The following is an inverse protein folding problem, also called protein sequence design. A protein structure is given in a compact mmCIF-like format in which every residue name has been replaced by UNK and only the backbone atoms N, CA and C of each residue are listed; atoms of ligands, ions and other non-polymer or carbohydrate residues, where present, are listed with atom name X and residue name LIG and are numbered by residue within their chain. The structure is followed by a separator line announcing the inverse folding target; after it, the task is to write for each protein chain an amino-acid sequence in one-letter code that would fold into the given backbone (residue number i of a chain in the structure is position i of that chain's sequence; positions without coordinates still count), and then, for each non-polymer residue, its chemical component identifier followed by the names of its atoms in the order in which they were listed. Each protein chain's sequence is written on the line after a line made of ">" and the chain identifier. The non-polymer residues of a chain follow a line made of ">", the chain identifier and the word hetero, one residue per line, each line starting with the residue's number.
data_IF_795527928282
#
_entry.id   IF_795527928282
#
_cell.length_a   1.000
_cell.length_b   1.000
_cell.length_c   1.000
_cell.angle_alpha   90.00
_cell.angle_beta   90.00
_cell.angle_gamma   90.00
#
_symmetry.space_group_name_H-M   'P 1'
#
loop_
_entity.id
_entity.type
_entity.pdbx_description
1 polymer ?
#
# COMPACT_ATOMS: atom_id res chain seq x y z
N UNK A 1 -21.31 -64.38 19.36
CA UNK A 1 -20.49 -63.57 18.24
C UNK A 1 -21.81 -63.88 17.01
N UNK A 2 -22.41 -62.85 16.41
CA UNK A 2 -23.35 -62.95 15.32
C UNK A 2 -23.04 -61.67 14.28
N UNK A 3 -22.26 -62.27 13.05
CA UNK A 3 -21.75 -61.07 12.24
C UNK A 3 -22.71 -60.77 11.69
N UNK A 4 -22.69 -59.43 11.08
CA UNK A 4 -23.42 -58.58 10.19
C UNK A 4 -23.25 -58.72 8.58
N UNK A 5 -24.01 -58.73 7.84
CA UNK A 5 -23.26 -58.62 6.15
C UNK A 5 -23.33 -57.35 5.88
N UNK A 6 -22.36 -57.39 4.39
CA UNK A 6 -22.03 -56.17 3.96
C UNK A 6 -22.80 -55.97 2.46
N UNK A 7 -24.33 -56.35 2.91
CA UNK A 7 -25.02 -56.22 1.25
C UNK A 7 -25.78 -55.42 1.29
N UNK A 8 -26.11 -54.51 1.56
CA UNK A 8 -27.36 -53.45 1.69
C UNK A 8 -26.64 -52.14 1.30
N UNK A 9 -26.00 -51.39 0.47
CA UNK A 9 -25.59 -50.24 0.40
C UNK A 9 -25.80 -50.35 -1.33
N UNK A 10 -27.04 -50.37 -2.17
CA UNK A 10 -27.57 -50.60 -3.33
C UNK A 10 -28.97 -49.74 -3.89
N UNK A 11 -29.32 -49.53 -2.95
CA UNK A 11 -30.48 -48.90 -3.00
C UNK A 11 -31.21 -47.65 -2.86
N UNK A 12 -30.45 -46.76 -2.72
CA UNK A 12 -30.02 -44.99 -3.21
C UNK A 12 -29.40 -44.88 -3.91
N UNK A 13 -28.97 -45.42 -5.24
CA UNK A 13 -28.67 -44.42 -6.60
C UNK A 13 -30.02 -44.05 -7.27
N UNK A 14 -30.85 -44.25 -7.57
CA UNK A 14 -31.95 -43.10 -8.67
C UNK A 14 -33.09 -43.09 -7.87
N UNK A 15 -33.28 -41.90 -7.42
CA UNK A 15 -34.33 -40.68 -7.65
C UNK A 15 -33.82 -39.64 -7.61
N UNK A 16 -34.52 -39.07 -8.36
CA UNK A 16 -34.78 -38.01 -9.49
C UNK A 16 -35.57 -36.93 -8.36
N UNK A 17 -35.36 -36.23 -7.15
CA UNK A 17 -35.91 -35.15 -7.02
C UNK A 17 -36.88 -34.40 -7.24
N UNK A 18 -37.71 -34.30 -7.84
CA UNK A 18 -38.64 -33.34 -8.22
C UNK A 18 -39.22 -32.72 -7.52
N UNK A 19 -38.74 -31.61 -7.53
CA UNK A 19 -39.16 -30.49 -6.53
C UNK A 19 -40.28 -29.86 -7.40
N UNK A 20 -41.62 -29.82 -7.01
CA UNK A 20 -42.80 -28.99 -7.55
C UNK A 20 -42.27 -27.65 -7.33
N UNK A 21 -41.94 -26.56 -7.65
CA UNK A 21 -42.24 -25.23 -7.35
C UNK A 21 -43.51 -24.76 -7.18
N UNK A 22 -44.35 -24.25 -6.05
CA UNK A 22 -46.11 -24.19 -5.98
C UNK A 22 -45.75 -22.20 -6.97
N UNK A 23 -46.57 -21.98 -8.06
CA UNK A 23 -46.57 -20.79 -8.62
C UNK A 23 -46.73 -19.56 -7.60
N UNK A 24 -46.49 -19.44 -6.42
CA UNK A 24 -46.65 -18.14 -5.77
C UNK A 24 -45.35 -17.63 -4.81
N UNK A 25 -44.44 -17.56 -5.93
CA UNK A 25 -43.49 -16.81 -5.23
C UNK A 25 -43.28 -15.33 -5.43
N UNK A 26 -43.53 -14.43 -4.73
CA UNK A 26 -43.54 -12.67 -5.13
C UNK A 26 -41.58 -13.11 -5.35
N UNK A 27 -41.22 -12.54 -6.36
CA UNK A 27 -40.04 -12.06 -6.75
C UNK A 27 -39.32 -11.29 -5.72
N UNK A 28 -37.91 -11.96 -5.37
CA UNK A 28 -37.28 -11.52 -4.23
C UNK A 28 -36.89 -9.95 -4.94
N UNK A 29 -36.44 -9.35 -3.32
CA UNK A 29 -36.01 -7.73 -4.07
C UNK A 29 -34.78 -7.97 -4.66
N UNK A 30 -34.08 -8.86 -5.31
CA UNK A 30 -32.97 -9.40 -6.07
C UNK A 30 -33.31 -9.12 -7.45
N UNK A 31 -34.63 -10.24 -7.63
CA UNK A 31 -35.06 -10.28 -8.97
C UNK A 31 -35.35 -8.98 -9.77
N UNK A 32 -36.38 -8.46 -8.72
CA UNK A 32 -37.09 -6.98 -9.10
C UNK A 32 -36.31 -5.78 -9.69
N UNK A 33 -35.21 -6.52 -9.30
CA UNK A 33 -34.42 -4.98 -9.18
C UNK A 33 -33.17 -5.19 -10.53
N UNK A 34 -33.01 -6.58 -10.73
CA UNK A 34 -32.48 -7.15 -11.89
C UNK A 34 -33.60 -6.85 -13.31
N UNK A 35 -34.91 -7.39 -13.11
CA UNK A 35 -35.47 -7.17 -14.19
C UNK A 35 -35.79 -5.50 -14.43
N UNK A 36 -35.80 -4.77 -13.27
CA UNK A 36 -36.19 -2.92 -13.88
C UNK A 36 -34.78 -2.46 -14.48
N UNK A 37 -33.13 -3.36 -13.89
CA UNK A 37 -31.83 -3.21 -14.77
C UNK A 37 -32.08 -3.37 -15.88
N UNK A 38 -32.69 -5.01 -16.68
CA UNK A 38 -32.63 -5.10 -17.85
C UNK A 38 -33.58 -4.44 -18.63
N UNK A 39 -34.78 -4.07 -18.60
CA UNK A 39 -35.67 -2.97 -18.56
C UNK A 39 -35.10 -1.58 -18.83
N UNK A 40 -34.35 -1.03 -18.30
CA UNK A 40 -33.35 0.12 -17.98
C UNK A 40 -32.43 -0.12 -19.39
N UNK A 41 -31.86 -1.29 -19.35
CA UNK A 41 -30.42 -1.60 -20.41
C UNK A 41 -31.17 -1.49 -21.90
N UNK A 42 -32.12 -2.14 -21.52
CA UNK A 42 -33.03 -1.82 -23.12
C UNK A 42 -33.26 -0.85 -23.90
N UNK A 43 -34.09 -0.01 -22.95
CA UNK A 43 -34.43 1.23 -22.79
C UNK A 43 -33.00 2.06 -23.52
N UNK A 44 -32.12 2.01 -22.85
CA UNK A 44 -30.91 2.49 -23.47
C UNK A 44 -30.37 1.98 -24.43
N UNK A 45 -30.32 1.44 -25.20
CA UNK A 45 -30.18 0.94 -26.33
C UNK A 45 -30.55 1.00 -27.01
N UNK A 46 -31.97 0.82 -27.22
CA UNK A 46 -33.20 1.73 -28.01
C UNK A 46 -32.97 3.44 -28.28
N UNK A 47 -32.56 3.77 -27.35
CA UNK A 47 -32.46 5.60 -27.15
C UNK A 47 -30.99 5.58 -27.87
N UNK A 48 -29.74 4.85 -28.11
CA UNK A 48 -28.65 4.77 -28.17
C UNK A 48 -28.56 4.83 -30.06
N UNK A 49 -29.50 3.69 -30.44
CA UNK A 49 -29.88 3.14 -31.42
C UNK A 49 -30.56 4.63 -32.44
N UNK A 50 -31.43 5.24 -31.66
CA UNK A 50 -32.07 6.01 -32.06
C UNK A 50 -31.39 7.47 -32.77
N UNK A 51 -30.43 7.85 -30.90
CA UNK A 51 -29.64 8.93 -31.78
C UNK A 51 -28.83 8.61 -33.18
N UNK A 52 -28.24 7.53 -33.06
CA UNK A 52 -27.14 6.94 -34.41
C UNK A 52 -27.94 7.05 -35.43
N UNK A 53 -29.32 6.67 -35.45
CA UNK A 53 -30.19 6.68 -36.90
C UNK A 53 -30.44 8.31 -37.11
N UNK A 54 -30.85 8.87 -36.47
CA UNK A 54 -31.26 10.31 -36.19
C UNK A 54 -29.80 11.26 -36.97
N UNK A 55 -28.50 11.24 -36.55
CA UNK A 55 -27.66 11.90 -36.48
C UNK A 55 -27.02 11.23 -38.16
N UNK A 56 -27.28 9.50 -38.66
CA UNK A 56 -27.14 9.39 -40.28
C UNK A 56 -27.78 10.26 -41.05
N UNK A 57 -29.36 10.47 -40.67
CA UNK A 57 -30.19 10.98 -41.33
C UNK A 57 -29.73 12.76 -41.56
N UNK A 58 -29.55 13.31 -40.34
CA UNK A 58 -28.89 14.60 -40.48
C UNK A 58 -27.92 14.67 -41.44
N UNK A 59 -26.94 13.80 -41.52
CA UNK A 59 -26.17 13.86 -42.22
C UNK A 59 -26.33 13.56 -43.48
N UNK A 60 -26.91 12.87 -44.58
CA UNK A 60 -27.81 12.93 -45.46
C UNK A 60 -28.33 13.90 -46.01
N UNK A 61 -29.06 14.05 -45.04
CA UNK A 61 -29.94 15.30 -45.64
C UNK A 61 -28.64 16.74 -45.66
N UNK A 62 -27.85 16.70 -44.70
CA UNK A 62 -26.73 17.90 -45.31
C UNK A 62 -25.71 17.46 -46.45
N UNK A 63 -25.20 16.37 -46.93
CA UNK A 63 -25.08 16.26 -48.18
C UNK A 63 -25.81 16.30 -49.18
N UNK A 64 -27.23 16.41 -49.17
CA UNK A 64 -28.29 15.82 -50.20
C UNK A 64 -28.49 17.78 -50.13
N UNK A 65 -28.10 18.75 -49.62
CA UNK A 65 -28.30 20.29 -49.13
C UNK A 65 -27.51 21.06 -49.89
N UNK A 66 -25.95 20.41 -49.43
CA UNK A 66 -25.02 20.97 -50.12
C UNK A 66 -24.54 20.66 -51.75
N UNK A 67 -25.47 19.36 -51.99
CA UNK A 67 -25.61 18.98 -53.97
C UNK A 67 -26.39 19.83 -54.54
N UNK A 68 -27.23 20.31 -53.79
CA UNK A 68 -28.37 21.05 -54.56
C UNK A 68 -27.77 22.52 -54.29
N UNK A 69 -26.94 23.00 -53.84
CA UNK A 69 -26.56 24.24 -53.81
C UNK A 69 -25.11 24.29 -54.79
N UNK A 70 -24.59 23.57 -54.74
CA UNK A 70 -23.37 23.73 -56.38
C UNK A 70 -23.87 23.48 -57.18
N UNK A 71 -25.14 22.86 -57.66
CA UNK A 71 -25.66 22.80 -58.77
C UNK A 71 -26.02 24.22 -58.87
N UNK A 72 -26.45 25.05 -58.79
CA UNK A 72 -27.06 26.84 -58.84
C UNK A 72 -25.94 27.63 -58.64
N UNK A 73 -24.84 27.22 -59.03
CA UNK A 73 -23.29 28.51 -58.98
C UNK A 73 -23.19 28.44 -60.67
N UNK A 74 -23.79 30.07 -60.79
CA UNK A 74 -23.57 30.09 -62.53
C UNK A 74 -21.86 30.21 -62.51
N UNK A 75 -21.62 29.85 -63.86
CA UNK A 75 -20.33 29.69 -64.42
C UNK A 75 -19.84 31.20 -64.49
N UNK A 76 -18.65 31.50 -64.24
CA UNK A 76 -17.86 32.66 -64.55
C UNK A 76 -16.85 32.35 -65.41
N UNK A 77 -17.03 33.18 -66.72
CA UNK A 77 -15.94 33.09 -67.91
C UNK A 77 -14.40 33.72 -67.05
N UNK A 78 -13.78 33.01 -68.08
CA UNK A 78 -12.42 33.59 -67.86
C UNK A 78 -11.99 34.38 -68.99
N UNK A 79 -11.88 35.97 -68.76
CA UNK A 79 -11.00 36.88 -69.22
C UNK A 79 -9.63 37.13 -69.27
N UNK A 80 -9.61 37.13 -70.33
CA UNK A 80 -7.69 37.28 -70.81
C UNK A 80 -7.35 38.91 -71.39
N UNK A 81 -6.14 39.19 -70.30
CA UNK A 81 -5.27 40.63 -70.98
C UNK A 81 -4.24 41.19 -70.11
N UNK A 82 -3.23 41.75 -70.23
CA UNK A 82 -2.50 41.43 -71.07
C UNK A 82 -0.80 42.33 -70.33
N UNK A 83 0.08 41.80 -70.81
CA UNK A 83 1.56 42.35 -70.56
C UNK A 83 2.18 43.89 -70.95
N UNK A 84 3.02 44.27 -70.26
CA UNK A 84 4.39 44.59 -70.56
C UNK A 84 5.33 44.52 -69.40
N UNK A 85 6.31 44.69 -69.29
CA UNK A 85 7.93 44.73 -70.34
C UNK A 85 8.78 45.87 -69.65
N UNK A 86 9.58 45.37 -68.92
CA UNK A 86 11.07 45.65 -68.39
C UNK A 86 12.05 46.46 -69.92
N UNK A 87 13.36 47.14 -69.65
CA UNK A 87 14.39 47.29 -69.19
C UNK A 87 15.08 47.93 -68.43
N UNK A 88 16.56 47.87 -68.40
CA UNK A 88 17.65 46.84 -67.27
C UNK A 88 18.69 47.95 -66.78
N UNK A 89 19.12 47.14 -65.76
CA UNK A 89 20.51 46.74 -65.31
C UNK A 89 21.13 47.71 -64.05
N UNK A 90 21.50 47.04 -62.69
CA UNK A 90 22.46 46.66 -62.34
C UNK A 90 23.65 47.31 -61.91
N UNK A 91 24.31 47.13 -60.78
CA UNK A 91 24.29 46.14 -59.31
C UNK A 91 25.38 46.19 -58.26
N UNK A 92 25.08 45.33 -56.93
CA UNK A 92 25.73 45.22 -56.05
C UNK A 92 25.51 45.38 -54.27
N UNK A 93 26.19 44.05 -53.77
CA UNK A 93 25.57 43.82 -52.44
C UNK A 93 26.73 44.47 -51.44
N UNK A 94 26.78 44.00 -50.16
CA UNK A 94 25.76 43.10 -49.78
C UNK A 94 25.49 43.61 -47.85
N UNK A 95 24.58 42.93 -47.21
CA UNK A 95 24.23 42.57 -45.90
C UNK A 95 25.31 42.85 -44.56
N UNK A 96 25.02 43.35 -43.58
CA UNK A 96 24.77 42.43 -42.60
C UNK A 96 23.77 42.98 -41.50
N UNK A 97 23.30 41.56 -40.68
CA UNK A 97 22.59 41.17 -39.75
C UNK A 97 23.13 42.00 -38.06
N UNK A 98 22.07 42.34 -37.54
CA UNK A 98 21.88 42.42 -35.88
C UNK A 98 21.62 43.15 -34.94
N UNK A 99 20.75 43.64 -34.62
CA UNK A 99 20.02 44.62 -33.45
C UNK A 99 20.23 43.66 -31.97
N UNK A 100 20.66 43.57 -31.10
CA UNK A 100 20.30 44.14 -29.31
C UNK A 100 20.74 45.83 -28.96
N UNK A 101 19.85 46.53 -28.44
CA UNK A 101 20.25 47.45 -27.67
C UNK A 101 20.77 47.17 -26.38
N UNK A 102 22.12 47.60 -26.18
CA UNK A 102 22.36 48.11 -25.00
C UNK A 102 22.15 49.47 -24.72
N UNK A 103 21.75 49.60 -22.85
CA UNK A 103 22.45 50.44 -22.51
C UNK A 103 22.65 50.75 -21.28
N UNK A 104 23.78 51.08 -20.69
CA UNK A 104 24.87 51.15 -19.44
C UNK A 104 24.71 52.55 -19.10
N UNK A 105 24.34 52.73 -17.14
CA UNK A 105 25.63 53.79 -17.08
C UNK A 105 25.56 53.68 -15.15
N UNK A 106 26.30 52.96 -14.96
CA UNK A 106 27.49 53.57 -13.92
C UNK A 106 27.34 54.48 -12.88
N UNK A 107 27.55 54.50 -12.11
CA UNK A 107 28.46 54.25 -10.87
C UNK A 107 28.71 55.47 -10.10
N UNK A 108 29.65 56.00 -9.02
CA UNK A 108 30.42 54.88 -8.33
C UNK A 108 30.63 55.55 -6.87
N UNK A 109 30.93 54.26 -6.12
CA UNK A 109 32.10 54.19 -4.67
C UNK A 109 31.74 55.63 -3.65
N UNK A 110 32.04 54.90 -1.87
CA UNK A 110 33.10 53.84 -1.56
C UNK A 110 33.22 54.10 -0.27
N UNK A 111 33.59 52.59 0.23
CA UNK A 111 33.66 52.30 2.06
C UNK A 111 34.52 53.53 3.04
N UNK A 112 35.09 52.48 4.18
CA UNK A 112 35.10 51.96 4.63
C UNK A 112 35.39 51.16 6.57
N UNK A 113 35.51 50.36 6.52
CA UNK A 113 35.57 49.49 7.83
C UNK A 113 34.86 48.70 8.93
N UNK A 114 34.21 47.95 9.78
CA UNK A 114 35.06 47.37 10.77
C UNK A 114 34.65 46.08 11.24
N UNK A 115 35.60 44.82 11.39
CA UNK A 115 35.98 43.46 12.29
C UNK A 115 34.85 42.33 11.73
N UNK A 116 35.58 41.36 11.66
CA UNK A 116 35.45 39.98 11.38
C UNK A 116 36.04 38.95 12.89
N UNK A 117 34.91 38.53 13.56
CA UNK A 117 34.86 37.54 14.53
C UNK A 117 34.92 36.15 14.25
N UNK A 118 36.14 35.31 14.12
CA UNK A 118 36.06 33.35 14.05
C UNK A 118 36.83 32.77 14.90
N UNK A 119 36.30 31.53 14.64
CA UNK A 119 37.50 30.07 15.63
C UNK A 119 36.86 29.79 16.93
N UNK A 120 36.90 28.48 17.36
CA UNK A 120 37.69 27.47 17.04
C UNK A 120 37.49 26.06 15.87
N UNK A 121 37.81 25.77 15.47
CA UNK A 121 38.36 24.09 14.58
C UNK A 121 39.03 23.21 15.57
N UNK A 122 38.85 22.54 15.71
CA UNK A 122 40.32 20.89 15.94
C UNK A 122 41.04 20.64 15.02
N UNK A 123 42.06 20.85 15.13
CA UNK A 123 43.01 20.05 14.25
C UNK A 123 44.17 19.67 15.26
N UNK A 124 44.48 18.42 15.11
CA UNK A 124 45.40 18.00 16.00
C UNK A 124 46.93 18.08 15.05
N UNK A 125 47.42 17.78 16.37
CA UNK A 125 49.12 17.93 16.25
C UNK A 125 50.26 17.02 16.49
N UNK A 126 50.76 16.34 15.71
CA UNK A 126 51.78 15.13 16.18
C UNK A 126 52.97 15.84 16.42
N UNK A 127 54.02 15.20 16.78
CA UNK A 127 55.87 14.88 17.30
C UNK A 127 55.83 15.41 18.69
N UNK A 128 56.94 14.87 19.27
CA UNK A 128 57.41 14.23 20.53
C UNK A 128 58.21 14.69 21.52
N UNK A 129 57.88 14.34 22.54
CA UNK A 129 59.28 14.60 23.79
C UNK A 129 59.20 13.58 24.36
N UNK A 130 60.78 13.69 24.66
CA UNK A 130 61.07 12.52 25.53
C UNK A 130 61.88 12.78 26.81
N UNK A 131 61.13 12.32 28.12
CA UNK A 131 62.21 11.93 28.99
C UNK A 131 62.08 10.94 30.05
N UNK A 132 62.40 10.27 31.04
CA UNK A 132 62.70 8.91 31.57
C UNK A 132 61.87 9.17 32.99
N UNK A 133 60.94 8.91 33.49
CA UNK A 133 61.03 8.64 35.71
C UNK A 133 60.65 7.69 36.01
N UNK A 134 61.62 6.80 36.15
CA UNK A 134 61.61 5.68 36.59
C UNK A 134 60.88 5.76 37.93
N UNK A 135 59.86 5.20 38.62
CA UNK A 135 59.21 4.99 39.90
C UNK A 135 58.61 3.39 39.44
N UNK A 136 59.46 2.87 39.81
CA UNK A 136 58.68 1.16 40.03
C UNK A 136 57.57 0.81 41.48
N UNK A 137 56.53 0.97 41.19
CA UNK A 137 55.58 0.46 42.74
C UNK A 137 54.42 -0.73 41.75
N UNK A 138 55.16 -1.69 42.43
CA UNK A 138 53.94 -3.23 41.85
C UNK A 138 53.02 -3.15 41.75
N UNK A 139 51.95 -3.43 40.82
CA UNK A 139 51.28 -3.54 40.21
C UNK A 139 50.96 -5.32 40.45
N UNK A 140 49.99 -5.97 41.14
CA UNK A 140 49.30 -6.89 40.58
C UNK A 140 48.90 -7.43 39.13
N UNK A 141 49.34 -8.37 38.46
CA UNK A 141 49.04 -8.92 36.94
C UNK A 141 47.15 -8.99 37.20
N UNK A 142 47.21 -7.56 36.48
CA UNK A 142 45.79 -7.50 36.16
C UNK A 142 45.40 -8.73 35.80
N UNK A 143 44.42 -9.62 35.97
CA UNK A 143 43.42 -11.36 35.29
C UNK A 143 42.75 -10.33 34.31
N UNK A 144 42.34 -11.08 33.37
CA UNK A 144 41.47 -11.19 32.50
C UNK A 144 39.94 -10.18 33.15
N UNK A 145 39.61 -9.30 32.77
CA UNK A 145 38.72 -8.53 33.09
C UNK A 145 37.56 -9.68 32.57
N UNK A 146 36.61 -10.14 33.30
CA UNK A 146 35.60 -11.02 32.87
C UNK A 146 34.91 -10.33 32.07
N UNK A 147 34.56 -10.34 30.68
CA UNK A 147 33.21 -9.54 29.89
C UNK A 147 32.04 -9.38 30.78
N UNK A 148 31.44 -8.01 30.16
CA UNK A 148 30.76 -7.60 30.69
C UNK A 148 29.40 -8.31 30.27
N UNK A 149 28.64 -8.69 31.92
CA UNK A 149 27.33 -9.07 31.23
C UNK A 149 26.52 -8.86 30.17
N UNK A 150 26.17 -9.58 29.89
CA UNK A 150 25.37 -9.39 28.31
C UNK A 150 24.14 -8.61 28.92
N UNK A 151 23.38 -7.42 28.49
CA UNK A 151 22.34 -6.77 27.93
C UNK A 151 21.48 -7.62 28.05
N UNK A 152 20.13 -7.78 28.57
CA UNK A 152 19.03 -8.21 28.42
C UNK A 152 17.72 -7.49 27.65
N UNK A 153 17.48 -8.00 27.00
CA UNK A 153 16.68 -7.47 26.09
C UNK A 153 14.96 -7.07 26.68
N UNK A 154 14.91 -6.25 27.53
CA UNK A 154 13.90 -5.65 28.55
C UNK A 154 13.32 -4.25 28.31
N UNK A 155 12.21 -4.03 27.75
CA UNK A 155 11.33 -2.62 27.92
C UNK A 155 11.45 -1.62 29.14
N UNK A 156 11.44 -0.89 29.24
CA UNK A 156 11.57 -0.25 30.90
C UNK A 156 10.42 0.24 30.56
N UNK A 157 8.83 0.35 31.71
CA UNK A 157 7.76 1.06 31.33
C UNK A 157 8.25 2.67 31.94
N UNK A 158 7.10 3.29 31.21
CA UNK A 158 7.29 5.10 31.20
C UNK A 158 6.66 5.64 29.82
N UNK A 159 7.79 6.75 30.13
CA UNK A 159 7.50 7.76 29.05
C UNK A 159 8.89 8.47 28.99
N UNK A 160 9.65 8.52 27.25
CA UNK A 160 11.12 9.00 27.38
C UNK A 160 10.63 9.93 26.08
N UNK A 161 12.07 10.46 26.19
CA UNK A 161 11.98 11.41 25.05
C UNK A 161 12.97 10.68 23.48
N UNK A 162 12.44 11.20 22.74
CA UNK A 162 12.77 10.52 21.05
C UNK A 162 13.60 11.39 20.79
N UNK A 163 13.86 11.28 19.41
CA UNK A 163 14.91 11.93 19.13
C UNK A 163 14.35 13.46 18.38
N UNK A 164 13.01 13.54 18.32
CA UNK A 164 12.08 14.79 17.96
C UNK A 164 12.03 15.57 19.15
N UNK A 165 12.65 15.24 20.46
CA UNK A 165 12.17 15.70 21.79
C UNK A 165 10.51 15.82 22.53
N UNK A 166 9.95 14.89 21.77
CA UNK A 166 7.98 14.52 22.04
C UNK A 166 8.79 13.21 22.90
N UNK A 167 7.66 13.21 23.86
CA UNK A 167 7.77 12.18 25.13
C UNK A 167 6.19 10.88 24.86
N UNK A 168 7.35 9.97 24.88
CA UNK A 168 6.27 8.78 24.00
C UNK A 168 6.80 7.40 24.70
N UNK A 169 6.10 6.46 24.55
CA UNK A 169 6.04 4.90 25.67
C UNK A 169 6.89 3.80 24.80
N UNK A 170 7.41 3.27 25.12
CA UNK A 170 7.88 2.17 23.88
C UNK A 170 7.16 1.55 23.14
N UNK A 171 5.72 1.48 23.25
CA UNK A 171 4.80 1.10 22.35
C UNK A 171 5.18 2.34 20.73
N UNK A 172 5.21 3.35 21.04
CA UNK A 172 5.25 4.26 19.78
C UNK A 172 6.28 3.81 18.71
N UNK A 173 7.12 2.93 18.91
CA UNK A 173 8.03 2.14 18.27
C UNK A 173 7.27 1.45 16.95
N UNK A 174 6.13 0.84 17.66
CA UNK A 174 5.26 0.20 16.65
C UNK A 174 3.92 1.42 16.07
N UNK A 175 4.21 2.66 16.02
CA UNK A 175 3.89 3.07 15.06
C UNK A 175 4.50 4.28 14.49
N UNK A 176 5.65 3.87 13.91
CA UNK A 176 6.49 4.55 13.32
C UNK A 176 7.50 3.82 12.57
N UNK A 177 8.04 4.51 11.28
CA UNK A 177 9.21 3.74 10.13
C UNK A 177 10.80 3.36 11.20
N UNK A 178 11.21 2.66 9.97
CA UNK A 178 12.76 2.08 10.43
C UNK A 178 13.61 3.09 10.43
N UNK A 179 13.51 4.81 10.13
CA UNK A 179 14.28 5.41 10.20
C UNK A 179 13.79 6.27 11.85
N UNK A 180 13.10 6.00 12.78
CA UNK A 180 12.95 6.22 13.71
C UNK A 180 13.40 5.08 14.64
N UNK A 181 13.23 4.20 14.13
CA UNK A 181 14.49 3.24 14.79
C UNK A 181 15.59 3.46 15.20
N UNK A 182 16.45 3.75 13.76
CA UNK A 182 17.84 4.29 13.31
C UNK A 182 18.34 5.72 14.04
N UNK A 183 17.59 6.72 14.28
CA UNK A 183 17.63 7.80 14.79
C UNK A 183 17.57 7.75 16.67
N UNK A 184 16.51 6.36 17.23
CA UNK A 184 16.41 6.65 18.86
C UNK A 184 17.31 5.22 19.16
N UNK A 185 17.32 4.23 18.64
CA UNK A 185 17.62 2.88 19.24
C UNK A 185 18.87 3.01 19.67
N UNK A 186 19.76 2.55 20.71
CA UNK A 186 20.85 2.91 21.56
C UNK A 186 21.43 4.32 21.14
N UNK A 187 20.58 5.52 21.37
CA UNK A 187 21.25 6.93 20.36
C UNK A 187 20.04 7.94 21.70
N UNK A 188 18.74 7.91 22.06
CA UNK A 188 17.78 8.42 22.69
C UNK A 188 17.39 7.91 24.11
N UNK A 189 16.97 9.09 24.92
CA UNK A 189 16.05 8.14 26.19
C UNK A 189 15.11 6.56 25.92
N UNK A 190 14.18 7.18 24.84
CA UNK A 190 13.32 6.18 24.62
C UNK A 190 13.95 5.31 23.92
N UNK A 191 14.68 5.15 22.65
CA UNK A 191 15.70 3.79 22.43
C UNK A 191 16.72 3.35 23.37
N UNK A 192 17.11 3.75 24.80
CA UNK A 192 17.68 3.44 26.04
C UNK A 192 16.93 2.25 26.82
N UNK A 193 15.69 2.82 26.76
CA UNK A 193 14.65 2.86 27.65
C UNK A 193 13.93 1.36 27.42
N UNK A 194 13.71 1.57 25.30
CA UNK A 194 12.87 -0.02 24.70
C UNK A 194 13.39 -0.73 24.18
N UNK A 195 14.77 -1.52 24.81
CA UNK A 195 15.89 -2.41 24.62
C UNK A 195 14.88 -3.52 23.64
N UNK A 196 13.95 -4.36 24.11
CA UNK A 196 13.01 -5.13 23.24
C UNK A 196 12.31 -4.65 21.88
N UNK A 197 12.12 -3.25 22.05
CA UNK A 197 11.59 -2.38 20.91
C UNK A 197 12.68 -2.59 19.67
N UNK A 198 13.79 -2.12 20.63
CA UNK A 198 14.92 -1.94 19.92
C UNK A 198 16.10 -3.21 19.73
N UNK A 199 15.26 -4.02 19.50
CA UNK A 199 16.38 -5.64 19.43
C UNK A 199 16.95 -5.92 18.37
N UNK A 200 16.44 -5.47 17.11
CA UNK A 200 17.49 -5.61 16.30
C UNK A 200 18.72 -4.49 15.49
N UNK A 201 18.53 -3.62 16.44
CA UNK A 201 19.68 -2.03 16.60
C UNK A 201 20.51 -1.95 17.26
N UNK A 202 20.22 -3.10 18.66
CA UNK A 202 20.60 -3.22 19.65
C UNK A 202 21.76 -4.29 20.11
N UNK A 203 22.63 -4.74 20.61
CA UNK A 203 23.19 -5.66 21.03
C UNK A 203 22.59 -6.35 22.34
N UNK A 204 21.55 -7.21 22.29
CA UNK A 204 20.45 -7.57 23.82
C UNK A 204 20.77 -9.01 23.65
N UNK A 205 20.63 -9.93 24.50
CA UNK A 205 20.03 -10.94 24.37
C UNK A 205 18.50 -11.30 25.10
N UNK A 206 17.90 -11.73 24.32
CA UNK A 206 16.43 -12.66 24.50
C UNK A 206 16.34 -13.12 26.21
N UNK A 207 15.55 -12.46 26.89
CA UNK A 207 15.14 -13.37 27.85
C UNK A 207 14.30 -14.95 27.54
N UNK A 208 15.59 -15.77 28.59
CA UNK A 208 15.23 -17.15 27.79
C UNK A 208 14.76 -17.32 29.20
N UNK A 209 13.40 -18.20 29.03
CA UNK A 209 12.50 -18.99 29.67
C UNK A 209 13.64 -20.25 30.62
N UNK A 210 14.40 -19.34 31.68
CA UNK A 210 14.93 -20.25 32.72
C UNK A 210 14.38 -20.09 34.03
N UNK A 211 14.50 -21.29 34.65
CA UNK A 211 13.59 -21.07 36.10
C UNK A 211 14.39 -20.55 37.08
N UNK A 212 13.51 -19.80 37.65
CA UNK A 212 14.43 -18.52 38.64
C UNK A 212 14.23 -19.60 39.98
N UNK A 213 15.57 -20.72 40.38
CA UNK A 213 15.61 -21.09 41.74
C UNK A 213 15.49 -19.79 42.86
N UNK A 214 14.09 -19.44 43.08
CA UNK A 214 13.85 -18.51 44.89
C UNK A 214 14.09 -19.19 45.95
N UNK A 215 14.60 -19.10 46.98
CA UNK A 215 14.58 -19.68 48.06
C UNK A 215 13.37 -19.51 48.83
N UNK A 216 12.57 -20.49 48.72
CA UNK A 216 11.39 -20.60 49.54
C UNK A 216 11.08 -20.36 50.80
N UNK A 217 10.35 -19.00 51.11
CA UNK A 217 9.72 -18.91 52.81
C UNK A 217 7.98 -19.35 52.31
N UNK A 218 7.90 -20.25 53.14
CA UNK A 218 6.70 -20.93 52.87
C UNK A 218 5.55 -19.89 54.03
N UNK A 219 4.13 -19.15 53.00
CA UNK A 219 3.19 -18.86 53.71
C UNK A 219 2.26 -19.72 52.95
N UNK A 220 1.81 -20.52 54.43
CA UNK A 220 0.39 -21.62 54.24
C UNK A 220 -0.49 -20.89 53.60
N UNK A 221 -0.61 -21.62 52.29
CA UNK A 221 -1.36 -21.42 51.45
C UNK A 221 -2.87 -21.54 51.58
N UNK A 222 -3.96 -20.86 51.25
CA UNK A 222 -5.02 -20.88 51.39
C UNK A 222 -5.68 -21.93 49.73
N UNK A 223 -6.73 -23.19 49.90
CA UNK A 223 -6.89 -23.75 49.13
C UNK A 223 -6.76 -23.47 47.83
N UNK A 224 -6.61 -23.90 46.98
CA UNK A 224 -6.49 -23.91 45.51
C UNK A 224 -8.30 -23.38 44.35
N UNK A 225 -7.65 -21.91 43.98
CA UNK A 225 -9.09 -21.60 43.39
C UNK A 225 -8.69 -22.27 41.97
N UNK A 226 -9.51 -23.04 41.70
CA UNK A 226 -8.87 -23.10 40.13
C UNK A 226 -9.61 -22.08 39.10
N UNK A 227 -8.47 -21.99 38.84
CA UNK A 227 -7.98 -21.13 37.53
C UNK A 227 -8.92 -21.74 36.56
N UNK A 228 -9.54 -20.10 35.80
CA UNK A 228 -10.47 -20.78 34.57
C UNK A 228 -9.04 -21.00 33.37
N UNK A 229 -9.77 -22.21 32.83
CA UNK A 229 -9.02 -22.73 31.85
C UNK A 229 -9.33 -21.94 30.71
N UNK A 230 -8.08 -20.81 30.20
CA UNK A 230 -8.45 -20.15 28.97
C UNK A 230 -8.60 -20.52 27.66
N UNK A 231 -9.79 -20.94 26.88
CA UNK A 231 -9.60 -21.80 25.59
C UNK A 231 -9.52 -20.52 25.11
N UNK A 232 -8.57 -20.91 23.85
CA UNK A 232 -7.98 -19.87 23.11
C UNK A 232 -9.20 -20.12 21.58
N UNK A 233 -9.12 -18.39 21.17
CA UNK A 233 -10.65 -18.14 20.12
C UNK A 233 -10.13 -19.02 19.31
N UNK A 234 -11.21 -19.57 18.06
CA UNK A 234 -11.31 -20.18 17.38
C UNK A 234 -11.04 -19.30 16.18
N UNK A 235 -11.54 -17.98 16.36
CA UNK A 235 -11.44 -16.72 14.81
C UNK A 235 -10.90 -15.95 15.34
N UNK A 236 -10.00 -15.26 14.44
CA UNK A 236 -8.97 -13.93 14.82
C UNK A 236 -9.58 -13.17 13.65
N UNK A 237 -9.64 -11.62 13.56
CA UNK A 237 -10.02 -10.86 12.66
C UNK A 237 -9.11 -9.39 12.74
N UNK A 238 -7.93 -9.76 11.57
CA UNK A 238 -7.23 -8.49 11.88
C UNK A 238 -7.61 -7.45 10.75
N UNK A 239 -7.36 -6.23 11.22
CA UNK A 239 -7.58 -5.16 10.70
C UNK A 239 -6.07 -4.74 9.81
N UNK A 240 -6.11 -3.90 8.62
CA UNK A 240 -4.86 -3.60 7.94
C UNK A 240 -4.67 -2.26 8.92
N UNK A 241 -2.96 -2.52 9.07
CA UNK A 241 -2.13 -1.75 9.68
C UNK A 241 -1.33 -1.02 8.60
N UNK A 242 -1.71 -0.69 7.41
CA UNK A 242 -1.70 -0.03 6.50
C UNK A 242 -2.19 -0.35 5.05
N UNK A 243 -2.62 0.44 4.27
CA UNK A 243 -3.41 0.27 2.80
C UNK A 243 -3.02 1.70 1.80
N UNK A 244 -2.97 1.65 0.73
CA UNK A 244 -2.69 2.48 0.39
C UNK A 244 -2.83 2.08 -1.29
N UNK A 245 -3.33 3.53 -2.54
CA UNK A 245 -3.21 3.05 -3.93
C UNK A 245 -2.11 3.67 -4.28
N UNK A 246 -1.93 3.06 -5.47
CA UNK A 246 -0.14 3.39 -6.31
C UNK A 246 -0.55 3.57 -7.24
N UNK A 247 -0.60 4.85 -8.06
CA UNK A 247 -0.49 4.99 -9.38
C UNK A 247 0.78 5.43 -10.37
N UNK A 248 1.20 4.69 -11.30
CA UNK A 248 2.15 4.15 -12.15
C UNK A 248 2.80 6.06 -12.61
N UNK A 249 1.58 6.81 -13.42
CA UNK A 249 1.84 7.74 -14.21
C UNK A 249 2.06 9.29 -13.41
N UNK A 250 1.92 8.96 -11.56
CA UNK A 250 2.50 10.37 -10.63
C UNK A 250 3.28 9.14 -9.88
N UNK A 251 4.10 8.61 -10.13
CA UNK A 251 5.24 7.89 -9.23
C UNK A 251 5.47 8.06 -8.09
N UNK A 252 5.51 9.37 -7.95
CA UNK A 252 6.25 10.04 -6.59
C UNK A 252 5.35 10.11 -5.75
N UNK A 253 4.08 10.37 -5.91
CA UNK A 253 2.30 10.99 -5.27
C UNK A 253 2.33 9.66 -4.33
N UNK A 254 2.29 9.87 -3.20
CA UNK A 254 1.49 9.07 -1.69
C UNK A 254 -0.03 8.91 -2.25
N UNK A 255 -0.65 8.25 -1.47
CA UNK A 255 -2.15 8.65 -1.92
C UNK A 255 -2.32 7.06 -0.55
N UNK A 256 -1.76 7.50 0.68
CA UNK A 256 -1.79 6.56 1.89
C UNK A 256 -3.29 6.98 2.64
N UNK A 257 -3.93 7.84 2.75
CA UNK A 257 -4.83 8.54 3.22
C UNK A 257 -5.77 8.78 2.39
N UNK A 258 -5.91 7.87 1.04
CA UNK A 258 -7.23 8.01 0.22
C UNK A 258 -8.04 6.79 1.28
N UNK A 259 -9.78 7.45 0.84
CA UNK A 259 -10.95 6.98 1.39
C UNK A 259 -11.00 5.32 0.62
N UNK A 260 -10.30 5.03 -0.10
CA UNK A 260 -10.27 3.99 -1.74
C UNK A 260 -9.35 3.37 -1.85
N UNK A 261 -9.87 1.77 -2.19
CA UNK A 261 -8.21 1.57 -2.74
C UNK A 261 -8.84 1.22 -4.25
N UNK A 262 -7.90 1.75 -5.28
CA UNK A 262 -8.43 1.15 -6.86
C UNK A 262 -7.35 0.78 -7.57
N UNK A 263 -7.89 0.03 -8.28
CA UNK A 263 -7.02 -1.42 -9.04
C UNK A 263 -7.58 -0.38 -10.46
N UNK A 264 -7.03 -0.13 -11.40
CA UNK A 264 -6.99 -0.08 -13.30
C UNK A 264 -6.46 -0.27 -13.82
N UNK A 265 -6.44 -0.06 -15.03
CA UNK A 265 -5.34 0.19 -16.57
C UNK A 265 -6.22 0.94 -17.20
N UNK A 266 -7.54 1.49 -17.16
CA UNK A 266 -7.83 2.75 -18.47
C UNK A 266 -7.30 3.97 -18.45
N UNK A 267 -7.75 4.34 -17.28
CA UNK A 267 -7.44 5.30 -16.85
C UNK A 267 -6.34 6.09 -15.65
N UNK A 268 -5.39 5.15 -16.33
CA UNK A 268 -4.18 4.95 -15.68
C UNK A 268 -4.05 3.22 -15.02
N UNK A 269 -2.71 3.16 -14.58
CA UNK A 269 -2.00 2.16 -13.83
C UNK A 269 -2.28 2.25 -12.62
N UNK A 270 -3.26 1.27 -11.81
CA UNK A 270 -3.50 1.89 -10.66
C UNK A 270 -3.12 0.28 -9.71
N UNK A 271 -2.27 -0.02 -8.85
CA UNK A 271 -2.63 -1.11 -7.91
C UNK A 271 -3.13 -1.11 -6.51
N UNK A 272 -3.46 -1.80 -5.51
CA UNK A 272 -3.20 -1.27 -4.11
C UNK A 272 -2.86 -2.07 -3.60
N UNK A 273 -1.98 -1.85 -1.96
CA UNK A 273 -1.22 -2.33 -1.21
C UNK A 273 -1.94 -2.37 0.00
N UNK A 274 -1.58 -3.50 0.79
CA UNK A 274 -2.78 -4.27 2.25
C UNK A 274 -1.01 -4.84 2.71
N UNK A 275 -1.31 -4.27 3.89
CA UNK A 275 -0.36 -4.44 5.06
C UNK A 275 -1.37 -5.25 6.60
N UNK A 276 -0.76 -6.07 7.20
CA UNK A 276 -1.55 -6.65 8.25
C UNK A 276 -0.32 -7.44 9.10
N UNK A 277 -0.50 -6.66 10.42
CA UNK A 277 0.14 -7.43 11.59
C UNK A 277 -0.10 -9.04 12.02
N UNK A 278 0.62 -9.54 11.91
CA UNK A 278 0.44 -11.28 12.41
C UNK A 278 1.07 -11.58 14.00
N UNK A 279 1.38 -10.53 14.70
CA UNK A 279 2.32 -10.37 15.77
C UNK A 279 1.52 -11.87 16.52
N UNK A 280 0.00 -11.22 16.86
CA UNK A 280 -0.91 -11.93 17.77
C UNK A 280 -1.53 -13.24 17.16
N UNK A 281 -1.13 -13.75 16.10
CA UNK A 281 -1.41 -14.50 15.16
C UNK A 281 -0.63 -15.96 15.89
N UNK A 282 -1.20 -17.29 16.06
CA UNK A 282 -0.98 -18.09 16.96
C UNK A 282 -0.19 -19.33 15.56
N UNK A 283 0.96 -18.82 15.34
CA UNK A 283 1.67 -19.90 14.19
C UNK A 283 1.80 -21.19 14.41
N UNK A 284 1.85 -21.76 15.91
CA UNK A 284 1.88 -22.85 16.09
C UNK A 284 0.18 -23.64 15.68
N UNK A 285 -0.94 -23.16 15.54
CA UNK A 285 -1.62 -23.33 15.59
C UNK A 285 -2.29 -23.74 14.19
N UNK A 286 -2.81 -24.92 13.88
CA UNK A 286 -3.04 -25.50 12.49
C UNK A 286 -4.17 -24.26 11.89
N UNK A 287 -4.25 -23.30 10.68
CA UNK A 287 -5.23 -22.62 10.27
C UNK A 287 -6.46 -23.35 9.45
N UNK A 288 -7.44 -23.78 9.54
CA UNK A 288 -8.26 -24.01 8.90
C UNK A 288 -8.64 -23.09 7.39
N UNK A 289 -8.74 -22.45 7.54
CA UNK A 289 -9.10 -21.27 6.44
C UNK A 289 -8.21 -19.40 6.88
N UNK A 290 -8.40 -18.93 5.97
CA UNK A 290 -7.54 -17.74 6.02
C UNK A 290 -8.16 -16.72 4.74
N UNK A 291 -9.47 -15.77 4.95
CA UNK A 291 -9.55 -14.84 4.14
C UNK A 291 -9.74 -13.38 4.01
N UNK A 292 -9.07 -13.31 2.82
CA UNK A 292 -9.57 -11.56 2.83
C UNK A 292 -10.73 -10.89 2.16
N UNK A 293 -11.39 -10.06 3.28
CA UNK A 293 -12.65 -9.70 2.83
C UNK A 293 -12.20 -7.84 2.64
N UNK A 294 -12.46 -7.60 1.05
CA UNK A 294 -12.99 -6.30 0.85
C UNK A 294 -14.32 -5.86 0.81
N UNK A 295 -14.91 -4.44 1.01
CA UNK A 295 -15.67 -4.04 0.52
C UNK A 295 -16.33 -3.27 -0.64
N UNK A 296 -16.34 -3.43 -1.29
CA UNK A 296 -16.54 -2.94 -2.94
C UNK A 296 -17.31 -1.44 -2.68
N UNK A 297 -16.74 -0.40 -3.46
CA UNK A 297 -17.27 0.80 -3.41
C UNK A 297 -17.69 1.40 -4.86
N UNK A 298 -17.26 0.43 -5.80
CA UNK A 298 -18.03 0.62 -7.17
C UNK A 298 -18.25 -0.47 -7.99
N UNK A 299 -19.22 -0.69 -9.14
CA UNK A 299 -19.45 -1.59 -10.02
C UNK A 299 -18.14 -2.09 -10.82
N UNK A 300 -17.97 -3.31 -10.75
CA UNK A 300 -16.45 -3.72 -11.86
C UNK A 300 -16.40 -5.02 -12.64
N UNK A 301 -16.54 -4.97 -13.37
CA UNK A 301 -16.21 -6.48 -13.88
C UNK A 301 -15.26 -7.86 -13.63
N UNK A 302 -14.49 -7.13 -13.01
CA UNK A 302 -13.17 -8.38 -11.89
C UNK A 302 -12.66 -7.01 -10.76
N UNK A 303 -12.56 -7.53 -9.82
CA UNK A 303 -11.87 -6.96 -8.27
C UNK A 303 -10.34 -7.37 -8.46
N UNK A 304 -9.54 -8.15 -9.54
CA UNK A 304 -7.91 -8.26 -9.46
C UNK A 304 -7.60 -9.52 -8.49
N UNK A 305 -6.50 -9.18 -8.83
CA UNK A 305 -5.83 -10.63 -8.57
C UNK A 305 -5.00 -9.84 -7.54
N UNK A 306 -4.72 -10.84 -6.11
CA UNK A 306 -3.73 -10.77 -5.03
C UNK A 306 -2.21 -11.47 -5.19
N UNK A 307 -1.17 -10.91 -4.89
CA UNK A 307 0.43 -11.54 -5.00
C UNK A 307 1.14 -10.94 -3.53
N UNK A 308 1.70 -11.81 -2.76
CA UNK A 308 2.26 -10.97 -1.67
C UNK A 308 3.55 -10.33 -2.08
N UNK A 309 3.56 -9.64 -1.16
CA UNK A 309 5.01 -8.07 -1.94
C UNK A 309 6.03 -9.57 -1.67
N UNK A 310 7.21 -9.18 -1.78
CA UNK A 310 8.94 -9.56 -1.45
C UNK A 310 8.84 -8.77 0.13
N UNK A 311 8.25 -7.50 -0.18
CA UNK A 311 9.25 -6.78 1.43
C UNK A 311 7.51 -6.87 2.15
N UNK A 312 7.70 -7.08 3.71
CA UNK A 312 5.95 -6.64 4.04
C UNK A 312 6.22 -5.19 4.65
N UNK A 313 7.69 -5.03 4.98
CA UNK A 313 7.76 -3.62 5.50
C UNK A 313 7.39 -2.36 4.42
N UNK A 314 6.68 -1.39 4.52
CA UNK A 314 6.49 -0.18 3.83
C UNK A 314 5.77 0.71 4.84
N UNK A 315 5.75 1.90 4.55
CA UNK A 315 5.55 2.88 5.23
C UNK A 315 3.96 3.64 4.39
N UNK A 316 3.11 3.75 5.66
CA UNK A 316 1.55 3.66 3.97
C UNK A 316 2.13 5.43 4.07
N UNK A 317 2.14 6.17 4.94
CA UNK A 317 1.86 7.71 4.33
C UNK A 317 3.37 8.04 3.96
N UNK A 318 4.25 7.17 3.28
CA UNK A 318 5.51 7.83 2.69
C UNK A 318 5.61 6.79 1.03
N UNK A 319 4.71 5.57 1.05
CA UNK A 319 4.56 5.01 0.21
C UNK A 319 4.23 5.65 -1.33
N UNK A 320 5.13 5.38 -2.37
CA UNK A 320 4.59 5.95 -3.52
C UNK A 320 4.86 4.39 -4.42
N UNK A 321 4.89 4.84 -5.68
CA UNK A 321 4.88 3.95 -7.01
C UNK A 321 6.17 3.32 -6.95
N UNK A 322 7.07 4.32 -7.17
CA UNK A 322 8.71 3.97 -7.22
C UNK A 322 8.89 2.96 -5.98
N UNK A 323 8.85 3.10 -4.72
CA UNK A 323 8.96 2.48 -3.68
C UNK A 323 8.17 1.16 -3.11
N UNK A 324 7.00 0.87 -3.69
CA UNK A 324 5.79 0.32 -3.32
C UNK A 324 6.63 -1.33 -3.91
N UNK A 325 6.90 -2.19 -2.87
CA UNK A 325 7.29 -3.51 -3.06
C UNK A 325 6.69 -4.33 -4.07
N UNK A 326 7.36 -5.47 -4.81
CA UNK A 326 6.47 -6.16 -5.85
C UNK A 326 5.87 -6.81 -5.23
N UNK A 327 5.19 -7.48 -5.86
CA UNK A 327 4.36 -8.58 -5.84
C UNK A 327 5.49 -9.81 -6.24
N UNK A 328 5.78 -10.84 -5.56
CA UNK A 328 6.46 -12.27 -5.88
C UNK A 328 6.01 -13.10 -7.09
N UNK A 329 5.28 -12.61 -7.76
CA UNK A 329 5.24 -13.17 -9.41
C UNK A 329 4.17 -14.35 -8.97
N UNK A 330 3.43 -15.03 -7.50
CA UNK A 330 3.05 -15.87 -7.44
C UNK A 330 0.79 -15.63 -7.31
N UNK A 331 0.50 -15.70 -7.98
CA UNK A 331 -1.23 -15.38 -7.51
C UNK A 331 -1.57 -16.41 -6.45
N UNK A 332 -2.00 -15.28 -5.73
CA UNK A 332 -2.58 -16.11 -4.48
C UNK A 332 -3.76 -16.50 -4.74
N UNK A 333 -4.89 -15.45 -5.10
CA UNK A 333 -5.99 -14.88 -5.00
C UNK A 333 -6.75 -14.36 -6.45
N UNK A 334 -8.30 -14.29 -6.50
CA UNK A 334 -8.36 -13.49 -7.29
C UNK A 334 -10.23 -13.16 -6.87
N UNK A 335 -10.33 -12.16 -7.54
CA UNK A 335 -11.86 -11.95 -7.60
C UNK A 335 -12.51 -11.60 -8.78
N UNK A 336 -12.75 -12.74 -9.53
CA UNK A 336 -12.97 -13.38 -11.05
C UNK A 336 -14.59 -12.70 -10.74
N UNK A 337 -15.61 -12.91 -9.78
CA UNK A 337 -16.68 -12.70 -10.74
C UNK A 337 -17.21 -11.26 -10.02
N UNK A 338 -18.09 -10.76 -11.18
CA UNK A 338 -18.87 -8.90 -11.44
C UNK A 338 -18.82 -8.51 -9.61
N UNK A 339 -18.28 -7.20 -9.67
CA UNK A 339 -18.24 -7.19 -8.06
C UNK A 339 -19.70 -5.88 -8.25
N UNK A 340 -20.30 -5.60 -7.08
CA UNK A 340 -20.99 -4.62 -7.30
C UNK A 340 -20.93 -3.90 -5.84
N UNK A 341 -21.12 -2.61 -5.52
CA UNK A 341 -20.91 -1.60 -4.77
C UNK A 341 -21.56 -2.29 -3.89
N UNK A 342 -21.22 -2.00 -2.72
CA UNK A 342 -22.13 -2.10 -1.13
C UNK A 342 -21.74 -3.50 -0.61
N UNK A 343 -21.59 -4.61 -1.46
CA UNK A 343 -20.72 -5.76 -0.75
C UNK A 343 -19.34 -6.16 -0.47
N UNK A 344 -19.75 -7.03 -0.10
CA UNK A 344 -18.57 -7.97 0.83
C UNK A 344 -18.55 -8.93 -0.15
N UNK A 345 -16.75 -8.74 -0.76
CA UNK A 345 -15.80 -9.84 -1.88
C UNK A 345 -15.39 -10.76 -0.67
N UNK A 346 -14.79 -12.06 -1.00
CA UNK A 346 -13.87 -12.84 0.24
C UNK A 346 -13.24 -13.70 -1.39
N UNK A 347 -12.02 -13.39 -0.64
CA UNK A 347 -10.99 -14.89 -1.49
C UNK A 347 -10.28 -15.36 -0.12
N UNK A 348 -9.75 -16.64 -0.79
CA UNK A 348 -8.72 -17.03 0.25
C UNK A 348 -7.62 -17.03 0.11
N UNK A 349 -6.92 -16.62 1.20
CA UNK A 349 -5.33 -15.85 1.46
C UNK A 349 -4.55 -16.73 2.24
N UNK A 350 -4.95 -17.84 2.65
CA UNK A 350 -4.05 -19.22 3.47
C UNK A 350 -2.96 -19.61 2.84
N UNK A 351 -2.74 -19.45 1.65
CA UNK A 351 -1.45 -19.80 0.98
C UNK A 351 -0.42 -18.36 1.11
N UNK A 352 -1.02 -18.03 1.42
CA UNK A 352 -0.10 -16.59 1.34
C UNK A 352 0.66 -16.24 3.10
N UNK A 353 -0.18 -16.87 4.25
CA UNK A 353 0.36 -17.20 5.65
C UNK A 353 1.46 -17.97 5.70
N UNK A 354 2.91 -17.75 6.28
CA UNK A 354 4.01 -18.30 6.43
C UNK A 354 4.75 -18.48 7.67
N UNK A 355 4.62 -20.06 8.43
CA UNK A 355 5.19 -20.03 9.93
C UNK A 355 5.97 -19.21 10.07
N UNK A 356 6.05 -18.61 11.32
CA UNK A 356 6.82 -17.91 12.33
C UNK A 356 7.09 -15.76 11.48
N UNK A 357 6.16 -15.68 10.75
CA UNK A 357 6.47 -14.32 9.88
C UNK A 357 4.91 -13.58 10.61
N UNK A 358 5.80 -12.32 11.24
CA UNK A 358 4.71 -11.37 12.33
C UNK A 358 4.62 -10.47 11.19
N UNK A 359 4.76 -10.13 9.80
CA UNK A 359 3.03 -9.28 9.09
C UNK A 359 3.00 -10.19 7.30
N UNK A 360 1.91 -9.92 6.52
CA UNK A 360 1.46 -9.81 5.84
C UNK A 360 1.92 -8.72 5.06
N UNK A 361 2.32 -8.58 3.70
CA UNK A 361 1.66 -7.78 3.06
C UNK A 361 1.35 -8.39 1.57
N UNK A 362 0.07 -7.58 0.76
CA UNK A 362 -0.25 -8.32 -0.42
C UNK A 362 -0.38 -6.59 -1.33
N UNK A 363 -0.28 -7.08 -2.63
CA UNK A 363 -0.17 -6.14 -3.10
C UNK A 363 -1.88 -6.92 -4.66
N UNK A 364 -2.55 -5.67 -4.57
CA UNK A 364 -4.09 -6.29 -5.83
C UNK A 364 -3.46 -5.21 -7.10
N UNK A 365 -3.62 -6.37 -8.05
CA UNK A 365 -3.09 -6.05 -8.83
C UNK A 365 -4.52 -6.14 -10.19
N UNK A 366 -4.52 -5.02 -11.07
CA UNK A 366 -5.56 -5.29 -12.13
C UNK A 366 -5.96 -6.65 -13.22
N UNK A 367 -6.86 -7.34 -12.78
CA UNK A 367 -7.09 -8.09 -13.77
C UNK A 367 -8.41 -8.04 -14.85
N UNK A 368 -8.51 -6.54 -15.08
CA UNK A 368 -9.49 -6.17 -16.60
C UNK A 368 -8.77 -5.12 -16.58
N UNK A 369 -8.99 -4.32 -17.71
CA UNK A 369 -9.17 -2.88 -18.01
C UNK A 369 -9.67 -1.87 -17.05
N UNK A 370 -11.18 -2.32 -16.84
CA UNK A 370 -11.96 -1.55 -16.14
C UNK A 370 -11.39 -1.35 -14.48
N UNK A 371 -12.27 -0.07 -13.92
CA UNK A 371 -11.90 0.69 -12.94
C UNK A 371 -12.54 -0.25 -11.82
N UNK A 372 -12.14 -1.15 -10.77
CA UNK A 372 -12.50 -1.27 -9.75
C UNK A 372 -12.30 -0.55 -7.85
N UNK A 373 -13.20 -0.52 -7.85
CA UNK A 373 -12.59 0.48 -6.16
C UNK A 373 -13.33 -0.17 -4.67
N UNK A 374 -12.16 -0.50 -3.77
CA UNK A 374 -12.64 -0.98 -2.53
C UNK A 374 -12.43 0.04 -1.57
N UNK A 375 -13.33 -0.57 -0.34
CA UNK A 375 -12.95 0.63 0.56
C UNK A 375 -11.71 0.43 1.17
N UNK A 376 -10.62 1.45 1.97
CA UNK A 376 -9.60 1.71 2.38
C UNK A 376 -10.03 1.70 4.01
N UNK A 377 -8.95 1.53 5.15
CA UNK A 377 -9.06 1.37 6.62
C UNK A 377 -9.36 2.75 6.57
N UNK A 378 -9.57 3.75 6.20
CA UNK A 378 -9.84 5.17 6.19
C UNK A 378 -11.52 5.25 6.42
N UNK A 379 -11.96 3.92 6.04
CA UNK A 379 -13.74 3.55 6.38
C UNK A 379 -14.51 3.31 7.81
N UNK A 380 -13.27 3.38 8.42
CA UNK A 380 -13.47 2.80 9.70
C UNK A 380 -14.03 1.06 9.96
N UNK A 381 -14.22 0.64 10.55
CA UNK A 381 -14.25 -0.99 11.42
C UNK A 381 -15.87 -1.43 10.79
N UNK A 382 -16.59 -0.55 9.99
CA UNK A 382 -18.01 -0.84 9.07
C UNK A 382 -17.22 -1.33 7.78
N UNK A 383 -16.07 -1.08 6.90
CA UNK A 383 -16.07 -0.90 5.86
C UNK A 383 -14.62 -1.57 5.27
N UNK A 384 -13.26 -1.36 6.49
CA UNK A 384 -11.93 -1.42 6.33
C UNK A 384 -11.98 -2.50 6.05
N UNK A 385 -11.17 -3.39 4.84
CA UNK A 385 -10.48 -4.59 4.76
C UNK A 385 -10.45 -5.49 5.95
N UNK A 386 -10.86 -6.92 6.01
CA UNK A 386 -10.62 -7.52 7.22
C UNK A 386 -9.71 -9.01 6.57
N UNK A 387 -8.94 -9.09 6.91
CA UNK A 387 -8.46 -10.49 7.38
C UNK A 387 -8.92 -11.51 8.58
N UNK A 388 -9.46 -12.35 7.99
CA UNK A 388 -9.98 -13.70 8.51
C UNK A 388 -9.31 -14.54 9.06
N UNK A 389 -9.02 -14.96 10.26
CA UNK A 389 -8.31 -16.53 10.58
C UNK A 389 -9.10 -17.25 10.90
N UNK A 390 -9.22 -18.36 10.98
CA UNK A 390 -9.68 -19.59 11.30
C UNK A 390 -8.94 -20.29 11.65
N UNK A 391 -8.98 -21.45 12.86
CA UNK A 391 -7.89 -22.04 13.24
C UNK A 391 -8.60 -23.34 13.36
N UNK A 392 -7.98 -24.22 13.10
CA UNK A 392 -8.58 -26.26 13.66
C UNK A 392 -9.04 -26.21 14.49
N UNK A 393 -9.59 -27.27 14.71
CA UNK A 393 -9.82 -27.85 16.55
C UNK A 393 -8.66 -28.68 16.37
#
# INVERSE_FOLDING_TARGET
>A
MAAYNWDDLDEFRERPIEVEWGSNIHPTRRARVLEAREQEQKRNKLVSYAVVVLSLIVAVTMVAFVSVTLMKAPTREVGASKSVGLPPQAPETPAPSMKPTTTQSMHPSSSPTVESSERPSNAASDHPSAHPSKISTGFPTAAPRAPPAPIVCVDQPGFFYNADGDKVSCDWFGTVGTYNYQRNCGQTDVGNACLLRCKDYIDCVMPTDSPTDEPTYSPTTPPPTSNPVVVPPKTMTIYPTGDAMIKQSTAQANYGSASWLKVDTDSGVFHSLLRFDLSEEDSNRPIESATLRLKAASDCPSGGYLQRTYHPHWDEMSITWDSAPQGDGHEIARFSDPIFTGFWYSVDVKSALRPGHTALSLRLYPASSDECIFASKEKGSDESPELRIVYAE
#
